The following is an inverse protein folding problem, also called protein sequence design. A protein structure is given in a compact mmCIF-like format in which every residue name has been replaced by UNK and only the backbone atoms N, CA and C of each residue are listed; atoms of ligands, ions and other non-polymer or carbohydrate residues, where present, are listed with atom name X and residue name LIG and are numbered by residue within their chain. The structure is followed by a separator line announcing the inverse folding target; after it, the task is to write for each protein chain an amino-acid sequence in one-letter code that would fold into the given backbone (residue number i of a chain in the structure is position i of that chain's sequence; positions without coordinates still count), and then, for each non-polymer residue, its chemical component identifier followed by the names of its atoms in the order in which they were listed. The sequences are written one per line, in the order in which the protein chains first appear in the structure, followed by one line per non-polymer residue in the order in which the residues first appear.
data_IF_323694472352
#
_entry.id   IF_323694472352
#
_cell.length_a   1.000
_cell.length_b   1.000
_cell.length_c   1.000
_cell.angle_alpha   90.00
_cell.angle_beta   90.00
_cell.angle_gamma   90.00
#
_symmetry.space_group_name_H-M   'P 1'
#
loop_
_entity.id
_entity.type
_entity.pdbx_description
1 polymer ?
#
# COMPACT_ATOMS: atom_id res chain seq x y z
N UNK A 1 -8.58 -16.92 -5.78
CA UNK A 1 -7.77 -15.94 -4.70
C UNK A 1 -8.27 -16.08 -3.82
N UNK A 2 -7.37 -16.08 -2.42
CA UNK A 2 -8.18 -15.98 -1.11
C UNK A 2 -8.52 -14.58 -0.80
N UNK A 3 -9.58 -14.57 -0.33
CA UNK A 3 -10.52 -13.60 0.28
C UNK A 3 -9.28 -12.79 1.17
N UNK A 4 -8.82 -11.71 1.22
CA UNK A 4 -8.11 -10.97 2.51
C UNK A 4 -9.40 -9.96 3.10
N UNK A 5 -9.68 -10.41 4.59
CA UNK A 5 -10.01 -9.64 5.70
C UNK A 5 -9.74 -8.22 5.28
N UNK A 6 -10.63 -7.04 5.58
CA UNK A 6 -10.15 -5.85 5.42
C UNK A 6 -9.66 -5.14 6.73
N UNK A 7 -9.25 -6.22 7.83
CA UNK A 7 -8.36 -6.09 8.82
C UNK A 7 -6.83 -6.55 7.66
N UNK A 8 -7.12 -7.68 7.31
CA UNK A 8 -5.42 -8.26 6.90
C UNK A 8 -4.93 -6.97 6.00
N UNK A 9 -6.26 -6.36 5.07
CA UNK A 9 -5.61 -5.28 4.27
C UNK A 9 -4.83 -4.07 4.72
N UNK A 10 -6.10 -3.76 6.27
CA UNK A 10 -5.42 -2.49 6.98
C UNK A 10 -3.98 -2.69 8.06
N UNK A 11 -3.84 -3.79 8.53
CA UNK A 11 -2.64 -4.44 8.93
C UNK A 11 -1.52 -4.26 7.95
N UNK A 12 -2.15 -4.74 6.75
CA UNK A 12 -0.87 -4.43 5.09
C UNK A 12 -0.03 -3.60 5.01
N UNK A 13 -1.54 -2.45 4.98
CA UNK A 13 -1.59 -1.08 4.12
C UNK A 13 -0.35 -0.28 5.45
N UNK A 14 -1.01 -0.42 6.82
CA UNK A 14 -0.03 0.43 8.01
C UNK A 14 1.54 -0.25 7.78
N UNK A 15 1.89 -1.54 7.65
CA UNK A 15 2.63 -2.28 7.79
C UNK A 15 3.89 -1.48 6.39
N UNK A 16 3.11 -1.55 5.11
CA UNK A 16 3.80 -1.16 4.02
C UNK A 16 4.39 0.20 4.01
N UNK A 17 3.12 1.17 5.08
CA UNK A 17 3.46 2.55 5.02
C UNK A 17 4.55 2.98 5.67
N UNK A 18 4.59 2.19 7.06
CA UNK A 18 5.61 2.29 7.73
C UNK A 18 7.31 1.95 7.70
N UNK A 19 6.91 1.22 6.70
CA UNK A 19 8.19 0.68 6.01
C UNK A 19 9.18 1.95 4.69
N UNK A 20 7.93 2.17 4.09
CA UNK A 20 7.81 3.26 3.29
C UNK A 20 8.49 4.52 3.63
N UNK A 21 7.79 5.11 5.05
CA UNK A 21 8.45 5.99 5.54
C UNK A 21 10.62 5.58 6.60
N UNK A 22 10.35 4.50 6.72
CA UNK A 22 11.81 4.44 7.07
C UNK A 22 13.05 4.48 5.83
N UNK A 23 12.34 3.66 4.25
CA UNK A 23 13.22 3.91 3.06
C UNK A 23 13.32 5.37 2.94
N UNK A 24 12.61 6.23 2.98
CA UNK A 24 12.62 7.73 2.75
C UNK A 24 13.25 7.95 3.74
N UNK A 25 13.40 7.78 4.65
CA UNK A 25 14.61 8.70 5.65
C UNK A 25 15.56 7.73 5.40
N UNK A 26 16.11 6.52 5.33
CA UNK A 26 17.42 5.79 4.55
C UNK A 26 17.96 6.64 3.20
N UNK A 27 16.69 7.15 2.64
CA UNK A 27 17.47 7.64 1.11
C UNK A 27 18.18 8.43 1.49
N UNK A 28 17.78 9.62 2.47
CA UNK A 28 18.79 10.83 2.76
C UNK A 28 19.68 10.69 2.80
N UNK A 29 20.29 9.82 3.72
CA UNK A 29 21.50 9.72 3.85
C UNK A 29 22.44 8.85 3.18
N UNK A 30 22.07 8.30 1.57
CA UNK A 30 22.32 7.71 0.69
C UNK A 30 23.08 8.84 -0.19
N UNK A 31 24.56 8.51 -1.04
CA UNK A 31 24.86 8.88 -2.23
C UNK A 31 24.19 9.34 -3.10
N UNK A 32 23.49 10.05 -3.64
CA UNK A 32 23.22 10.85 -4.99
C UNK A 32 23.62 9.85 -5.75
N UNK A 33 23.05 8.67 -6.72
CA UNK A 33 23.38 7.96 -7.81
C UNK A 33 24.11 6.98 -7.54
N UNK A 34 24.53 6.54 -6.32
CA UNK A 34 25.28 5.06 -6.11
C UNK A 34 23.87 4.06 -5.93
N UNK A 35 24.62 3.15 -6.03
CA UNK A 35 23.80 1.59 -6.54
C UNK A 35 22.69 1.53 -5.17
N UNK A 36 22.87 1.78 -4.05
CA UNK A 36 21.89 1.53 -2.82
C UNK A 36 20.63 2.80 -3.23
N UNK A 37 20.91 4.27 -3.51
CA UNK A 37 20.08 5.10 -3.70
C UNK A 37 19.32 4.64 -4.87
N UNK A 38 19.50 4.13 -5.85
CA UNK A 38 18.95 3.83 -6.83
C UNK A 38 17.80 2.86 -6.80
N UNK A 39 18.59 1.92 -5.99
CA UNK A 39 17.78 0.33 -5.65
C UNK A 39 16.51 0.62 -4.38
N UNK A 40 17.21 1.77 -3.62
CA UNK A 40 15.94 2.08 -2.40
C UNK A 40 14.71 3.13 -3.20
N UNK A 41 15.12 4.08 -4.02
CA UNK A 41 14.34 4.52 -4.48
C UNK A 41 13.31 3.44 -5.27
N UNK A 42 14.08 2.94 -6.15
CA UNK A 42 12.81 1.81 -7.09
C UNK A 42 11.80 1.08 -6.48
N UNK A 43 12.45 0.58 -5.19
CA UNK A 43 11.64 -0.26 -3.85
C UNK A 43 10.39 0.87 -3.46
N UNK A 44 11.14 2.12 -3.04
CA UNK A 44 9.78 3.29 -2.58
C UNK A 44 8.56 3.18 -3.46
N UNK A 45 8.75 3.29 -4.92
CA UNK A 45 8.31 3.38 -5.83
C UNK A 45 7.20 1.70 -5.82
N UNK A 46 8.39 0.76 -5.54
CA UNK A 46 7.09 -0.43 -5.84
C UNK A 46 5.97 -0.49 -4.54
N UNK A 47 6.71 0.05 -3.59
CA UNK A 47 6.40 0.41 -2.08
C UNK A 47 4.66 1.17 -2.59
N UNK A 48 4.80 1.79 -3.00
CA UNK A 48 3.50 3.26 -3.30
C UNK A 48 2.58 2.38 -4.65
N UNK A 49 3.26 1.51 -5.07
CA UNK A 49 1.99 0.43 -6.26
C UNK A 49 1.81 -0.51 -5.19
N UNK A 50 2.04 -1.14 -4.46
CA UNK A 50 1.46 -1.77 -3.34
C UNK A 50 0.17 -1.60 -2.64
N UNK A 51 0.66 0.06 -2.21
CA UNK A 51 -0.38 1.27 -1.40
C UNK A 51 -1.48 1.00 -1.85
N UNK A 52 -1.32 1.25 -3.62
CA UNK A 52 -2.78 2.11 -4.74
C UNK A 52 -3.51 0.73 -5.07
N UNK A 53 -2.54 -0.72 -4.91
CA UNK A 53 -3.32 -1.90 -5.25
C UNK A 53 -4.20 -2.12 -3.90
N UNK A 54 -4.06 -2.13 -2.33
CA UNK A 54 -4.49 -2.34 -1.16
C UNK A 54 -5.80 -1.15 -1.12
N UNK A 55 -5.05 -0.24 -1.25
CA UNK A 55 -6.23 0.52 -1.31
C UNK A 55 -7.40 0.66 -2.39
N UNK A 56 -7.25 0.48 -3.59
CA UNK A 56 -8.42 -0.15 -4.57
C UNK A 56 -9.17 -1.38 -3.92
N UNK A 57 -8.70 -2.49 -3.68
CA UNK A 57 -9.21 -3.44 -3.02
C UNK A 57 -10.23 -2.85 -1.89
N UNK A 58 -9.52 -2.56 -1.03
CA UNK A 58 -10.78 -1.80 0.48
C UNK A 58 -11.67 -1.16 -0.46
N UNK A 59 -11.35 -0.35 -1.16
CA UNK A 59 -12.29 0.51 -2.26
C UNK A 59 -13.88 -0.42 -2.67
N UNK A 60 -13.11 -1.59 -3.33
CA UNK A 60 -14.47 -2.65 -4.00
C UNK A 60 -14.78 -3.12 -2.93
N UNK A 61 -14.50 -3.30 -1.52
CA UNK A 61 -15.14 -3.78 -0.17
C UNK A 61 -16.02 -2.86 -0.31
N UNK A 62 -15.64 -1.90 0.24
CA UNK A 62 -16.91 -0.83 0.60
C UNK A 62 -17.52 -0.63 0.01
N UNK A 63 -17.52 -0.77 -1.22
CA UNK A 63 -18.46 -0.33 -3.01
C UNK A 63 -19.72 -1.94 -2.48
N UNK A 64 -19.07 -2.91 -2.42
CA UNK A 64 -19.63 -3.83 -2.69
C UNK A 64 -20.58 -4.32 -1.20
N UNK A 65 -19.94 -3.81 -0.33
CA UNK A 65 -21.24 -3.93 1.20
C UNK A 65 -22.04 -2.08 0.95
N UNK A 66 -22.06 -1.18 0.34
CA UNK A 66 -23.19 -0.51 -0.38
C UNK A 66 -24.04 -1.07 -1.45
N UNK A 67 -23.91 -1.64 -2.46
CA UNK A 67 -25.21 -2.39 -2.81
C UNK A 67 -25.98 -2.88 -2.33
N UNK A 68 -25.61 -4.08 -0.73
CA UNK A 68 -26.64 -4.57 -0.67
C UNK A 68 -27.60 -3.83 -0.20
N UNK A 69 -27.38 -2.67 0.75
CA UNK A 69 -28.50 -2.20 1.11
C UNK A 69 -29.53 -1.18 0.63
N UNK A 70 -28.78 -0.84 -0.74
CA UNK A 70 -29.63 -0.45 -1.90
C UNK A 70 -30.54 -1.16 -2.53
N UNK A 71 -30.63 -2.84 -2.27
CA UNK A 71 -32.09 -3.55 -2.57
C UNK A 71 -32.80 -3.77 -2.15
N UNK A 72 -32.99 -3.03 -1.03
CA UNK A 72 -33.42 -3.24 0.18
C UNK A 72 -34.81 -2.61 -0.22
N UNK A 73 -34.96 -1.62 -0.76
CA UNK A 73 -36.43 -0.31 -0.89
C UNK A 73 -37.04 -1.27 -2.36
#
# INVERSE_FOLDING_TARGET
MNNYSKEELEEGLKSIKSTIGKCEKAILKLKENSAQHTLLSRRIKAFHSSVNLIETEMSYLINSFMVDDKMLR
#
